data_IF_301479935254
#
_entry.id   IF_301479935254
#
_cell.length_a   1.000
_cell.length_b   1.000
_cell.length_c   1.000
_cell.angle_alpha   90.00
_cell.angle_beta   90.00
_cell.angle_gamma   90.00
#
_symmetry.space_group_name_H-M   'P 1'
#
loop_
_entity.id
_entity.type
_entity.pdbx_description
1 polymer ?
#
# COMPACT_ATOMS: atom_id res chain seq x y z
N UNK A 1 -13.73 -11.53 -14.58
CA UNK A 1 -13.94 -10.51 -15.17
C UNK A 1 -12.70 -10.47 -16.54
N UNK A 2 -11.59 -10.74 -16.13
CA UNK A 2 -10.48 -11.11 -17.47
C UNK A 2 -10.02 -9.98 -18.32
N UNK A 3 -10.15 -8.75 -16.85
CA UNK A 3 -9.35 -7.62 -17.16
C UNK A 3 -8.82 -6.58 -16.12
N UNK A 4 -7.32 -5.86 -16.16
CA UNK A 4 -7.04 -5.24 -15.58
C UNK A 4 -7.45 -3.81 -15.51
N UNK A 5 -8.24 -3.54 -16.23
CA UNK A 5 -8.60 -2.30 -16.22
C UNK A 5 -9.76 -1.95 -14.93
N UNK A 6 -9.14 -0.88 -14.67
CA UNK A 6 -10.20 -0.43 -13.70
C UNK A 6 -11.51 0.23 -13.21
N UNK A 7 -10.85 1.16 -15.17
CA UNK A 7 -11.80 1.49 -15.60
C UNK A 7 -13.44 0.61 -16.04
N UNK A 8 -13.09 -0.61 -16.64
CA UNK A 8 -14.03 -1.78 -16.56
C UNK A 8 -14.57 -2.90 -16.00
N UNK A 9 -13.89 -2.60 -14.46
CA UNK A 9 -14.56 -3.13 -13.27
C UNK A 9 -15.76 -2.20 -12.57
N UNK A 10 -16.33 -2.67 -11.37
CA UNK A 10 -16.84 -1.98 -10.57
C UNK A 10 -18.13 -3.01 -9.89
N UNK A 11 -18.69 -2.61 -8.96
CA UNK A 11 -20.32 -3.40 -8.36
C UNK A 11 -19.52 -4.53 -7.61
N UNK A 12 -18.43 -4.99 -7.42
CA UNK A 12 -17.88 -6.55 -7.30
C UNK A 12 -18.18 -6.75 -6.24
N UNK A 13 -18.51 -6.33 -4.91
CA UNK A 13 -18.77 -6.43 -3.21
C UNK A 13 -20.36 -7.45 -3.32
N UNK A 14 -20.83 -7.39 -4.45
CA UNK A 14 -22.36 -8.43 -4.57
C UNK A 14 -21.95 -9.47 -4.97
N UNK A 15 -20.67 -9.94 -5.65
CA UNK A 15 -20.02 -11.18 -6.30
C UNK A 15 -19.30 -12.09 -5.23
N UNK A 16 -18.57 -10.58 -4.66
CA UNK A 16 -17.49 -11.31 -4.19
C UNK A 16 -17.06 -10.89 -2.83
N UNK A 17 -17.55 -11.21 -2.04
CA UNK A 17 -18.14 -10.53 -0.57
C UNK A 17 -16.74 -10.86 0.17
N UNK A 18 -16.23 -11.90 0.15
CA UNK A 18 -15.22 -12.65 0.95
C UNK A 18 -13.97 -11.67 0.40
N UNK A 19 -13.91 -11.84 -0.74
CA UNK A 19 -12.65 -11.08 -1.38
C UNK A 19 -12.62 -9.51 -1.27
N UNK A 20 -13.70 -8.80 -1.15
CA UNK A 20 -14.17 -7.95 -0.81
C UNK A 20 -13.28 -7.39 1.39
N UNK A 21 -14.09 -8.44 1.71
CA UNK A 21 -13.66 -8.18 2.82
C UNK A 21 -12.00 -8.48 3.16
N UNK A 22 -11.10 -9.02 2.73
CA UNK A 22 -9.73 -9.79 2.53
C UNK A 22 -9.21 -7.86 1.99
N UNK A 23 -9.64 -7.95 0.85
CA UNK A 23 -8.80 -6.27 0.30
C UNK A 23 -9.12 -5.26 1.07
N UNK A 24 -10.41 -4.99 1.88
CA UNK A 24 -10.37 -3.91 2.66
C UNK A 24 -9.66 -3.98 3.93
N UNK A 25 -9.12 -5.14 4.31
CA UNK A 25 -8.53 -5.11 5.61
C UNK A 25 -7.95 -4.84 5.18
N UNK A 26 -6.84 -5.42 3.62
CA UNK A 26 -5.05 -4.70 3.40
C UNK A 26 -5.31 -3.46 3.28
N UNK A 27 -6.29 -2.52 2.85
CA UNK A 27 -6.68 -1.38 2.87
C UNK A 27 -6.55 -0.83 3.55
N UNK A 28 -7.06 -0.88 5.02
CA UNK A 28 -6.84 -0.21 5.98
C UNK A 28 -5.63 -0.67 6.65
N UNK A 29 -5.33 -1.44 6.64
CA UNK A 29 -3.65 -1.82 6.77
C UNK A 29 -2.89 -0.56 6.24
N UNK A 30 -2.52 -0.78 5.03
CA UNK A 30 -2.12 0.26 4.16
C UNK A 30 -2.48 1.86 4.24
N UNK A 31 -3.43 2.00 4.48
CA UNK A 31 -4.20 3.13 5.33
C UNK A 31 -3.24 3.63 6.33
N UNK A 32 -3.09 2.33 7.55
CA UNK A 32 -2.58 2.85 8.32
C UNK A 32 -3.61 3.20 9.59
N UNK A 33 -4.61 2.32 9.58
CA UNK A 33 -5.77 2.52 10.40
C UNK A 33 -5.51 1.57 11.46
N UNK A 34 -5.97 1.99 13.12
CA UNK A 34 -6.12 0.99 13.31
C UNK A 34 -7.47 -0.07 13.09
N UNK A 35 -7.52 -1.18 13.13
CA UNK A 35 -6.74 -1.91 14.43
C UNK A 35 -5.48 -2.58 13.39
N UNK A 36 -5.18 -2.18 12.05
CA UNK A 36 -4.05 -3.04 11.69
C UNK A 36 -3.09 -2.72 11.75
N UNK A 37 -2.04 -3.66 11.49
CA UNK A 37 -0.30 -3.68 12.17
C UNK A 37 0.39 -2.03 11.41
N UNK A 38 -0.40 -1.65 9.71
CA UNK A 38 0.44 -0.71 9.32
C UNK A 38 0.04 0.45 9.96
N UNK A 39 -0.86 0.73 10.83
CA UNK A 39 -1.17 1.70 11.85
C UNK A 39 0.28 1.91 13.02
N UNK A 40 0.53 0.87 13.47
CA UNK A 40 2.16 0.80 14.34
C UNK A 40 3.38 0.90 13.64
N UNK A 41 3.04 0.20 12.23
CA UNK A 41 4.64 0.70 11.50
C UNK A 41 4.39 2.26 11.43
N UNK A 42 3.42 2.93 10.88
CA UNK A 42 4.03 4.44 10.83
C UNK A 42 4.13 4.95 11.90
N UNK A 43 3.18 4.51 13.16
CA UNK A 43 3.50 5.26 14.19
C UNK A 43 4.58 5.49 14.66
N UNK A 44 5.55 4.11 14.84
CA UNK A 44 6.94 4.14 15.04
C UNK A 44 7.79 4.81 14.20
N UNK A 45 7.28 4.91 13.01
CA UNK A 45 8.22 5.85 11.96
C UNK A 45 8.13 7.22 12.26
N UNK A 46 7.27 7.44 12.34
CA UNK A 46 6.51 9.16 12.59
C UNK A 46 7.25 9.21 14.06
N UNK A 47 7.40 8.63 14.70
CA UNK A 47 7.75 8.91 16.56
C UNK A 47 9.43 8.94 16.22
N UNK A 48 10.24 7.84 15.45
CA UNK A 48 11.20 7.70 15.19
C UNK A 48 11.47 9.40 14.33
N UNK A 49 11.02 10.01 13.89
CA UNK A 49 11.57 11.27 12.97
C UNK A 49 11.57 12.22 13.90
N UNK A 50 10.55 12.25 14.77
CA UNK A 50 10.08 13.08 15.56
C UNK A 50 11.49 13.34 17.16
N UNK A 51 11.62 11.76 17.25
CA UNK A 51 12.61 11.73 17.98
C UNK A 51 14.11 12.55 17.57
N UNK A 52 14.13 12.33 16.63
CA UNK A 52 15.81 12.42 15.96
C UNK A 52 15.85 13.78 15.31
N UNK A 53 14.89 14.51 15.55
CA UNK A 53 14.38 15.93 15.29
C UNK A 53 14.53 16.06 13.58
N UNK A 54 13.66 15.60 12.68
CA UNK A 54 13.81 15.87 11.26
C UNK A 54 12.02 15.75 10.89
N UNK A 55 11.68 17.13 11.38
CA UNK A 55 10.49 17.02 10.98
C UNK A 55 9.91 17.68 9.41
N UNK A 56 10.96 17.75 8.71
CA UNK A 56 10.46 18.12 7.08
C UNK A 56 10.22 16.68 6.66
N UNK A 57 11.16 15.33 6.86
CA UNK A 57 11.00 14.43 6.47
C UNK A 57 9.20 12.99 7.17
N UNK A 58 9.60 13.93 8.84
CA UNK A 58 7.64 13.74 9.07
C UNK A 58 6.98 13.97 8.36
N UNK A 59 6.93 15.34 8.24
CA UNK A 59 5.80 16.17 7.26
C UNK A 59 6.11 15.34 5.50
N UNK A 60 7.42 14.79 5.03
CA UNK A 60 7.10 13.66 3.92
C UNK A 60 6.05 12.60 3.79
N UNK A 61 6.73 11.94 5.42
CA UNK A 61 6.01 10.81 5.32
C UNK A 61 4.66 10.12 5.61
N UNK A 62 4.16 11.37 6.27
CA UNK A 62 2.49 11.98 6.59
C UNK A 62 1.81 12.33 4.77
N UNK A 63 2.46 13.05 4.66
CA UNK A 63 2.25 12.77 2.82
C UNK A 63 1.91 11.94 1.91
N UNK A 64 3.35 11.32 2.29
CA UNK A 64 3.30 9.56 1.45
C UNK A 64 2.44 9.01 1.84
N UNK A 65 1.97 8.63 2.95
CA UNK A 65 0.94 8.66 3.68
C UNK A 65 -0.82 8.60 2.91
N UNK A 66 -1.35 9.84 3.21
CA UNK A 66 -1.70 10.73 2.60
C UNK A 66 -2.40 10.62 0.95
N UNK A 67 -0.98 10.43 0.30
CA UNK A 67 -0.87 9.65 -1.48
C UNK A 67 -1.82 8.46 -1.10
N UNK A 68 -1.01 7.10 -0.67
CA UNK A 68 -1.13 5.94 -0.17
C UNK A 68 -2.89 5.58 -0.26
N UNK A 69 -3.45 6.65 1.14
CA UNK A 69 -4.74 6.50 0.91
C UNK A 69 -5.73 7.12 0.01
N UNK A 70 -5.44 7.51 -0.98
CA UNK A 70 -6.12 8.05 -2.12
C UNK A 70 -5.89 6.77 -2.91
N UNK A 71 -4.31 6.36 -3.29
CA UNK A 71 -4.18 5.75 -4.20
C UNK A 71 -5.89 4.22 -4.16
N UNK A 72 -5.00 3.84 -2.29
CA UNK A 72 -5.65 2.80 -2.55
C UNK A 72 -7.72 2.82 -2.20
N UNK A 73 -8.02 3.72 -2.28
CA UNK A 73 -9.60 4.61 -2.06
C UNK A 73 -10.16 4.46 -3.30
N UNK A 74 -9.04 4.76 -4.58
CA UNK A 74 -9.22 4.38 -6.13
C UNK A 74 -9.72 2.99 -6.36
N UNK A 75 -8.67 2.36 -6.02
CA UNK A 75 -8.98 0.96 -6.08
C UNK A 75 -10.05 -0.23 -5.51
N UNK A 76 -10.28 0.15 -4.29
CA UNK A 76 -11.34 0.11 -3.47
C UNK A 76 -12.72 0.52 -3.95
N UNK A 77 -12.92 1.82 -4.42
CA UNK A 77 -14.10 2.47 -5.37
C UNK A 77 -14.02 1.39 -6.39
N UNK A 78 -12.80 1.79 -7.58
CA UNK A 78 -13.17 1.03 -9.04
C UNK A 78 -13.90 0.03 -8.79
N UNK A 79 -13.11 -1.24 -7.94
CA UNK A 79 -13.27 -2.04 -8.39
C UNK A 79 -14.67 -2.69 -7.61
N UNK A 80 -14.80 -2.57 -6.59
CA UNK A 80 -16.11 -3.42 -5.60
C UNK A 80 -17.01 -2.67 -5.34
N UNK A 81 -17.06 -1.13 -5.37
CA UNK A 81 -18.25 -0.25 -4.79
C UNK A 81 -19.20 0.19 -6.23
N UNK A 82 -19.99 0.81 -6.01
CA UNK A 82 -21.14 0.91 -6.86
C UNK A 82 -21.90 0.36 -8.04
N UNK A 83 -22.73 0.64 -9.18
CA UNK A 83 -23.11 -0.53 -9.33
C UNK A 83 -22.88 -1.77 -10.56
N UNK A 84 -23.01 -3.14 -9.86
CA UNK A 84 -22.71 -4.08 -10.52
C UNK A 84 -22.74 -4.01 -12.05
N UNK A 85 -21.60 -4.15 -12.90
CA UNK A 85 -22.23 -4.23 -14.35
C UNK A 85 -22.68 -5.45 -15.00
N UNK A 86 -23.38 -5.50 -15.64
CA UNK A 86 -23.66 -6.51 -16.52
C UNK A 86 -22.85 -8.02 -17.10
N UNK A 87 -21.74 -7.22 -17.50
CA UNK A 87 -20.72 -7.87 -17.74
C UNK A 87 -20.16 -8.98 -16.84
N UNK A 88 -20.35 -8.42 -15.91
CA UNK A 88 -19.91 -9.30 -14.50
C UNK A 88 -20.87 -10.04 -13.74
N UNK A 89 -22.41 -10.47 -14.00
CA UNK A 89 -23.31 -11.25 -13.43
C UNK A 89 -22.97 -12.42 -13.93
N UNK A 90 -22.03 -13.00 -14.48
CA UNK A 90 -21.47 -14.58 -14.02
C UNK A 90 -20.34 -14.64 -13.24
N UNK A 91 -19.86 -13.00 -12.50
CA UNK A 91 -18.50 -13.44 -11.63
C UNK A 91 -19.48 -13.79 -10.54
N UNK A 92 -18.27 -15.17 -9.59
CA UNK A 92 -18.39 -15.79 -8.44
C UNK A 92 -17.66 -15.25 -7.67
N UNK A 93 -17.19 -16.09 -6.59
CA UNK A 93 -16.30 -15.83 -5.36
C UNK A 93 -15.50 -16.52 -5.73
N UNK A 94 -14.32 -16.03 -5.18
CA UNK A 94 -12.89 -16.89 -5.70
C UNK A 94 -13.33 -17.86 -4.78
N UNK A 95 -11.65 -19.46 -6.13
CA UNK A 95 -12.10 -20.68 -4.97
C UNK A 95 -11.00 -20.70 -4.09
N UNK A 96 -11.55 -21.74 -3.01
CA UNK A 96 -11.42 -21.97 -1.59
C UNK A 96 -9.52 -21.98 -1.31
N UNK A 97 -9.01 -22.47 -2.27
CA UNK A 97 -6.95 -22.18 -2.23
C UNK A 97 -6.74 -21.10 -2.55
N UNK A 98 -7.76 -20.21 -3.46
CA UNK A 98 -6.98 -18.81 -3.26
C UNK A 98 -7.46 -17.88 -2.07
N UNK A 99 -8.58 -17.93 -1.41
CA UNK A 99 -9.47 -17.59 -0.37
C UNK A 99 -8.64 -17.88 1.06
N UNK A 100 -8.17 -19.28 0.89
CA UNK A 100 -7.76 -19.62 2.49
C UNK A 100 -6.21 -18.87 2.71
N UNK A 101 -5.55 -18.85 1.61
CA UNK A 101 -3.98 -17.83 1.94
C UNK A 101 -3.97 -16.35 1.92
N UNK A 102 -5.18 -16.09 1.49
CA UNK A 102 -5.89 -14.62 1.81
C UNK A 102 -6.12 -14.53 3.04
N UNK A 103 -7.13 -14.89 3.65
CA UNK A 103 -7.80 -15.13 4.70
C UNK A 103 -7.10 -14.91 5.97
N UNK A 104 -5.73 -16.42 5.81
CA UNK A 104 -4.34 -15.80 6.62
C UNK A 104 -3.35 -15.07 6.61
N UNK A 105 -3.15 -14.26 5.82
CA UNK A 105 -2.47 -13.23 6.14
C UNK A 105 -3.20 -11.85 6.56
N UNK A 106 -4.60 -11.97 5.73
CA UNK A 106 -5.65 -10.86 6.55
C UNK A 106 -5.78 -10.76 8.17
N UNK A 107 -5.51 -12.29 8.75
CA UNK A 107 -5.92 -12.51 10.13
C UNK A 107 -4.21 -12.12 10.61
N UNK A 108 -3.16 -12.51 9.65
CA UNK A 108 -1.57 -12.59 10.46
C UNK A 108 -2.02 -10.33 10.61
N UNK A 109 -2.31 -9.83 9.95
CA UNK A 109 -2.35 -8.70 9.77
C UNK A 109 -2.89 -7.72 10.53
N UNK A 110 -4.20 -8.65 11.13
CA UNK A 110 -5.41 -8.08 12.16
C UNK A 110 -4.46 -8.19 13.74
N UNK A 111 -3.74 -9.60 13.72
CA UNK A 111 -3.36 -10.30 15.17
C UNK A 111 -1.69 -9.02 14.89
N UNK A 112 -1.37 -9.16 14.29
CA UNK A 112 -0.19 -8.20 14.69
C UNK A 112 0.19 -6.86 14.56
N UNK A 113 -1.16 -6.21 13.90
CA UNK A 113 -2.00 -5.18 14.58
C UNK A 113 -2.52 -4.77 16.06
N UNK A 114 -3.55 -6.00 16.34
CA UNK A 114 -3.72 -5.51 17.87
C UNK A 114 -2.88 -5.93 18.98
N UNK A 115 -1.87 -6.93 18.61
CA UNK A 115 -0.70 -7.25 19.62
C UNK A 115 0.43 -7.26 18.83
N UNK A 116 0.82 -5.85 18.59
CA UNK A 116 2.17 -5.62 17.90
C UNK A 116 3.13 -6.26 18.70
N UNK A 117 3.45 -6.35 20.09
CA UNK A 117 4.15 -7.11 20.99
C UNK A 117 4.82 -8.05 20.63
N UNK A 118 4.45 -9.34 19.98
CA UNK A 118 4.86 -10.02 19.64
C UNK A 118 5.45 -10.56 18.57
N UNK A 119 5.56 -8.96 17.67
CA UNK A 119 6.52 -8.76 16.54
C UNK A 119 7.84 -8.06 17.49
N UNK A 120 7.33 -7.13 18.42
CA UNK A 120 8.24 -6.28 18.81
C UNK A 120 9.12 -7.04 19.62
N UNK A 121 8.64 -7.74 20.76
CA UNK A 121 9.63 -8.61 21.01
C UNK A 121 10.86 -9.16 20.37
N UNK A 122 10.85 -9.94 19.15
CA UNK A 122 11.60 -10.17 18.27
C UNK A 122 12.88 -8.91 17.70
N UNK A 123 11.88 -7.97 18.00
CA UNK A 123 13.05 -6.81 17.03
C UNK A 123 13.93 -6.26 18.34
N UNK A 124 13.38 -6.06 19.87
CA UNK A 124 14.24 -6.14 20.37
C UNK A 124 15.10 -6.97 20.95
N UNK A 125 15.35 -7.85 20.95
CA UNK A 125 16.18 -9.17 21.03
C UNK A 125 17.08 -8.93 20.11
N UNK A 126 17.21 -8.40 18.54
CA UNK A 126 17.81 -7.67 17.53
C UNK A 126 18.71 -6.33 17.88
N UNK A 127 17.92 -5.61 18.34
CA UNK A 127 17.93 -4.49 18.80
C UNK A 127 19.22 -4.32 20.01
N UNK A 128 19.12 -5.32 20.96
CA UNK A 128 20.13 -5.36 22.26
C UNK A 128 21.09 -6.10 21.13
N UNK A 129 21.36 -7.42 20.45
CA UNK A 129 22.40 -7.90 20.09
C UNK A 129 23.29 -6.44 19.34
N UNK A 130 22.43 -5.67 18.68
CA UNK A 130 22.89 -4.16 17.48
C UNK A 130 23.99 -3.67 18.51
N UNK A 131 23.57 -3.52 19.91
CA UNK A 131 23.69 -2.25 20.30
C UNK A 131 22.71 -0.80 20.32
N UNK A 132 21.98 -0.96 19.76
CA UNK A 132 20.51 -0.14 19.80
C UNK A 132 20.07 0.44 21.01
N UNK A 133 19.33 1.09 21.12
CA UNK A 133 18.41 1.70 22.06
C UNK A 133 17.06 0.61 21.97
N UNK A 134 16.72 -0.01 23.08
CA UNK A 134 15.65 -1.12 23.25
C UNK A 134 14.20 -0.34 23.66
N UNK A 135 13.77 -0.71 22.95
CA UNK A 135 12.11 -0.20 23.00
C UNK A 135 11.72 -1.08 23.75
N UNK A 136 10.63 -0.60 25.18
CA UNK A 136 9.97 -1.32 26.16
C UNK A 136 8.47 -1.84 25.43
N UNK A 137 8.71 -3.07 24.90
CA UNK A 137 7.23 -3.89 24.24
C UNK A 137 6.48 -4.04 25.32
N UNK A 138 5.10 -3.76 25.23
CA UNK A 138 4.15 -4.55 25.71
C UNK A 138 3.08 -5.11 24.90
N UNK A 139 2.39 -6.26 25.35
CA UNK A 139 1.35 -6.90 24.10
C UNK A 139 0.79 -5.88 22.96
N UNK A 140 0.41 -4.43 23.93
CA UNK A 140 -0.48 -4.01 22.94
C UNK A 140 0.49 -2.97 22.38
N UNK A 141 1.79 -2.60 22.72
CA UNK A 141 2.73 -2.15 21.83
C UNK A 141 3.94 -1.30 22.44
N UNK A 142 4.12 -0.25 22.78
CA UNK A 142 5.22 0.15 23.57
C UNK A 142 5.47 1.45 24.33
N UNK A 143 5.36 0.89 25.56
CA UNK A 143 5.14 2.17 26.35
C UNK A 143 6.88 2.94 26.48
N UNK A 144 6.21 4.14 26.61
CA UNK A 144 7.37 5.36 27.05
C UNK A 144 7.15 6.17 27.77
N UNK A 145 8.05 6.97 28.33
CA UNK A 145 7.65 8.28 29.22
C UNK A 145 7.07 9.50 28.57
N UNK A 146 7.48 9.71 27.20
CA UNK A 146 6.86 10.40 26.79
C UNK A 146 5.50 11.05 25.12
N UNK A 147 5.09 9.64 26.09
CA UNK A 147 3.71 8.88 24.98
C UNK A 147 3.84 7.40 24.11
N UNK A 148 2.97 6.62 25.04
CA UNK A 148 3.53 4.98 24.68
C UNK A 148 2.16 4.76 23.52
N UNK A 149 2.24 3.70 23.02
CA UNK A 149 1.36 3.00 22.12
C UNK A 149 0.97 2.32 22.58
N UNK A 150 -0.52 1.86 22.86
CA UNK A 150 -1.38 0.62 23.15
C UNK A 150 -2.65 0.81 22.55
N UNK A 151 -2.25 -0.36 21.56
CA UNK A 151 -3.30 -0.86 20.05
C UNK A 151 -4.69 -1.76 21.13
N UNK A 152 -4.74 -2.24 22.18
CA UNK A 152 -5.63 -2.23 23.04
C UNK A 152 -6.44 -1.57 23.05
N UNK A 153 -5.90 -1.03 24.26
CA UNK A 153 -6.99 -0.06 24.63
C UNK A 153 -7.29 1.35 22.81
N UNK A 154 -7.04 1.45 21.96
CA UNK A 154 -6.81 1.95 20.69
C UNK A 154 -8.31 1.60 19.73
N UNK A 155 -8.02 0.22 20.12
CA UNK A 155 -8.60 -0.79 19.32
C UNK A 155 -10.26 -0.73 19.90
N UNK A 156 -9.93 -0.97 21.23
CA UNK A 156 -11.15 -1.24 22.44
C UNK A 156 -12.28 0.05 22.48
N UNK A 157 -11.43 1.26 22.14
CA UNK A 157 -12.00 2.61 21.97
C UNK A 157 -12.82 2.86 20.81
N UNK A 158 -12.30 2.69 19.74
CA UNK A 158 -12.52 2.22 18.16
C UNK A 158 -13.71 1.68 18.41
N UNK A 159 -14.04 0.41 18.39
CA UNK A 159 -14.92 -0.83 18.53
C UNK A 159 -15.39 -0.78 19.57
N UNK A 160 -15.72 -0.04 20.58
CA UNK A 160 -16.82 0.63 21.34
C UNK A 160 -17.95 1.89 20.93
N UNK A 161 -17.28 2.56 20.21
CA UNK A 161 -17.52 3.85 19.57
C UNK A 161 -18.63 3.23 18.30
N UNK A 162 -18.03 2.23 17.42
CA UNK A 162 -18.35 1.21 16.50
C UNK A 162 -20.05 0.81 17.27
N UNK A 163 -19.68 0.12 18.21
CA UNK A 163 -20.90 -0.43 19.15
C UNK A 163 -21.76 0.61 19.49
N UNK A 164 -21.34 1.57 20.14
CA UNK A 164 -22.60 2.68 20.26
C UNK A 164 -23.46 3.43 18.95
N UNK A 165 -22.63 3.19 17.98
CA UNK A 165 -23.14 3.94 16.73
C UNK A 165 -23.51 3.00 16.15
N UNK A 166 -23.33 1.29 16.16
CA UNK A 166 -24.54 0.74 15.59
C UNK A 166 -25.73 0.42 16.74
N UNK A 167 -25.87 0.82 17.90
CA UNK A 167 -26.57 0.45 18.41
C UNK A 167 -27.77 1.98 18.36
N UNK A 168 -27.20 2.66 17.70
CA UNK A 168 -28.05 4.22 17.76
C UNK A 168 -28.56 3.63 16.52
N UNK A 169 -28.05 3.23 15.61
CA UNK A 169 -28.67 2.84 13.77
C UNK A 169 -29.59 2.26 13.86
N UNK A 170 -29.55 0.89 14.71
CA UNK A 170 -30.42 -0.54 15.29
C UNK A 170 -31.55 0.18 15.91
N UNK A 171 -31.21 1.27 16.56
CA UNK A 171 -32.61 2.05 17.13
C UNK A 171 -33.23 2.79 16.69
N UNK A 172 -32.63 3.18 15.31
CA UNK A 172 -33.54 3.95 14.65
C UNK A 172 -34.83 3.78 13.85
N UNK A 173 -35.57 4.35 13.44
CA UNK A 173 -36.88 3.27 12.68
C UNK A 173 -36.68 2.65 11.59
N UNK A 174 -37.81 2.30 11.29
CA UNK A 174 -37.71 1.08 10.01
C UNK A 174 -36.81 1.53 8.67
N UNK A 175 -36.22 0.48 8.68
CA UNK A 175 -35.07 0.50 7.46
C UNK A 175 -35.73 -0.11 6.15
N UNK A 176 -35.99 0.42 4.76
CA UNK A 176 -36.39 0.30 3.97
C UNK A 176 -34.77 -0.26 2.92
N UNK A 177 -35.07 -1.40 2.19
CA UNK A 177 -33.92 -1.30 1.07
C UNK A 177 -34.54 -0.74 -0.52
N UNK A 178 -33.62 -0.24 -1.24
CA UNK A 178 -34.37 0.25 -2.48
C UNK A 178 -33.27 0.18 -3.04
N UNK A 179 -33.53 0.02 -4.15
CA UNK A 179 -32.90 -0.54 -6.09
C UNK A 179 -31.55 0.21 -6.07
N UNK A 180 -30.28 -0.52 -6.36
CA UNK A 180 -29.26 0.53 -6.97
C UNK A 180 -29.21 1.22 -7.81
N UNK A 181 -30.29 1.61 -8.87
CA UNK A 181 -30.86 2.16 -9.98
C UNK A 181 -32.07 3.30 -9.30
N UNK A 182 -32.53 3.42 -7.83
CA UNK A 182 -33.49 4.36 -7.67
C UNK A 182 -32.34 5.38 -6.36
N UNK A 183 -31.41 5.90 -7.19
CA UNK A 183 -30.04 6.24 -6.56
C UNK A 183 -30.63 8.42 -7.24
N UNK A 184 -30.41 9.30 -6.44
CA UNK A 184 -30.21 10.48 -6.76
C UNK A 184 -29.73 11.01 -7.70
N UNK A 185 -30.52 10.94 -9.00
CA UNK A 185 -29.69 11.52 -10.41
C UNK A 185 -30.31 12.88 -10.79
N UNK A 186 -30.48 13.87 -9.52
CA UNK A 186 -31.49 15.35 -10.01
C UNK A 186 -32.43 15.13 -10.76
N UNK A 187 -33.30 14.07 -10.13
CA UNK A 187 -34.51 13.64 -11.19
C UNK A 187 -34.60 13.22 -12.54
N UNK A 188 -33.74 12.27 -12.61
CA UNK A 188 -33.73 11.46 -13.57
C UNK A 188 -34.07 9.78 -13.18
N UNK A 189 -34.50 9.21 -14.15
CA UNK A 189 -34.25 7.62 -13.73
C UNK A 189 -32.77 7.24 -14.36
N UNK A 190 -32.41 6.61 -13.74
CA UNK A 190 -30.98 5.27 -13.94
C UNK A 190 -31.50 4.30 -14.72
N UNK A 191 -30.33 4.02 -15.91
CA UNK A 191 -31.13 2.62 -16.54
C UNK A 191 -29.86 2.04 -15.90
N UNK A 192 -29.57 0.94 -16.50
CA UNK A 192 -28.30 -0.14 -16.39
C UNK A 192 -27.62 0.62 -17.70
N UNK A 193 -28.27 1.04 -18.40
CA UNK A 193 -27.06 1.73 -19.91
C UNK A 193 -26.41 3.28 -18.99
N UNK A 194 -27.09 3.88 -18.57
CA UNK A 194 -26.69 5.03 -17.50
C UNK A 194 -26.00 4.87 -16.11
N UNK A 195 -24.82 4.79 -15.70
CA UNK A 195 -24.02 4.19 -14.83
C UNK A 195 -24.00 5.52 -13.78
N UNK A 196 -24.07 5.72 -13.00
CA UNK A 196 -23.74 6.95 -11.97
C UNK A 196 -22.43 6.28 -11.15
N UNK A 197 -21.54 5.40 -11.90
CA UNK A 197 -20.57 4.98 -11.34
C UNK A 197 -18.65 5.75 -12.14
N UNK A 198 -18.67 6.78 -10.96
CA UNK A 198 -17.60 7.47 -11.64
C UNK A 198 -16.16 6.67 -12.25
N UNK A 199 -15.62 5.75 -12.72
CA UNK A 199 -14.63 4.89 -12.34
C UNK A 199 -13.46 5.68 -13.05
N UNK A 200 -13.80 6.52 -14.30
CA UNK A 200 -12.87 7.18 -15.33
C UNK A 200 -12.44 8.41 -14.60
N UNK A 201 -10.80 8.63 -15.19
CA UNK A 201 -10.54 10.27 -14.55
C UNK A 201 -10.96 10.91 -12.86
N UNK A 202 -10.77 9.65 -12.19
CA UNK A 202 -11.02 9.56 -10.91
C UNK A 202 -10.34 10.91 -9.67
N UNK A 203 -9.54 11.07 -10.54
CA UNK A 203 -8.67 12.34 -9.79
C UNK A 203 -8.73 13.42 -10.91
N UNK A 204 -8.93 14.15 -11.59
CA UNK A 204 -9.40 15.19 -12.31
C UNK A 204 -9.23 16.21 -11.93
N UNK A 205 -9.64 16.57 -10.25
CA UNK A 205 -9.64 18.00 -10.01
C UNK A 205 -8.59 18.15 -9.58
N UNK A 206 -7.66 16.97 -8.74
CA UNK A 206 -6.30 17.21 -8.40
C UNK A 206 -5.41 17.02 -9.52
N UNK A 207 -5.72 16.31 -10.62
CA UNK A 207 -4.57 16.48 -11.78
C UNK A 207 -4.88 17.78 -12.18
N UNK A 208 -6.05 18.66 -12.48
CA UNK A 208 -6.09 19.87 -13.18
C UNK A 208 -4.90 20.79 -12.21
N UNK A 209 -4.70 20.72 -11.05
CA UNK A 209 -3.97 21.73 -10.40
C UNK A 209 -2.64 21.08 -10.50
N UNK A 210 -2.48 19.73 -9.97
CA UNK A 210 -0.87 18.95 -9.74
C UNK A 210 0.07 19.35 -11.23
N UNK A 211 -1.27 18.50 -12.62
CA UNK A 211 -0.58 18.21 -13.37
C UNK A 211 0.28 19.04 -14.16
N UNK A 212 0.68 19.88 -14.66
CA UNK A 212 1.49 20.87 -15.16
C UNK A 212 2.55 20.35 -14.52
N UNK A 213 2.80 20.49 -13.43
CA UNK A 213 4.24 19.99 -13.22
C UNK A 213 4.64 18.10 -13.13
N UNK A 214 2.85 17.48 -12.41
CA UNK A 214 2.97 16.12 -12.44
C UNK A 214 3.43 15.09 -14.14
N UNK A 215 2.51 15.75 -14.81
CA UNK A 215 2.47 15.30 -16.14
C UNK A 215 3.78 15.11 -16.56
N UNK A 216 4.44 13.66 -16.94
CA UNK A 216 5.91 13.88 -17.75
C UNK A 216 6.89 13.77 -16.83
N UNK A 217 6.81 13.70 -15.60
CA UNK A 217 8.20 14.57 -14.56
C UNK A 217 9.00 12.87 -14.56
N UNK A 218 7.69 12.07 -13.95
CA UNK A 218 8.31 10.64 -13.98
C UNK A 218 9.53 9.95 -15.01
N UNK A 219 8.63 10.43 -16.05
CA UNK A 219 8.88 9.45 -17.80
C UNK A 219 10.22 10.09 -17.59
N UNK A 220 9.99 11.74 -17.95
CA UNK A 220 11.99 12.30 -17.56
C UNK A 220 12.86 11.84 -17.17
N UNK A 221 12.34 11.54 -15.73
CA UNK A 221 12.97 11.52 -14.74
C UNK A 221 13.59 10.17 -15.09
N UNK A 222 12.63 9.00 -15.72
CA UNK A 222 13.28 8.06 -15.71
C UNK A 222 14.29 7.63 -17.51
N UNK A 223 13.62 8.22 -18.04
CA UNK A 223 14.58 8.50 -19.45
C UNK A 223 15.79 8.86 -19.32
N UNK A 224 15.82 10.02 -18.18
CA UNK A 224 17.03 10.76 -17.89
C UNK A 224 18.03 9.70 -17.33
N UNK A 225 17.27 8.69 -16.50
CA UNK A 225 18.59 8.36 -15.67
C UNK A 225 18.94 6.56 -16.53
N UNK A 226 17.97 6.22 -17.56
CA UNK A 226 17.95 5.18 -18.69
C UNK A 226 19.36 5.88 -19.60
N UNK A 227 18.96 7.11 -20.18
CA UNK A 227 20.45 7.98 -21.07
C UNK A 227 21.84 7.89 -20.07
N UNK A 228 21.74 8.58 -19.04
CA UNK A 228 22.67 8.50 -18.14
C UNK A 228 23.85 6.93 -17.85
N UNK A 229 22.38 6.23 -17.53
CA UNK A 229 23.02 4.61 -17.37
C UNK A 229 23.63 3.98 -18.72
N UNK A 230 23.12 4.89 -19.92
CA UNK A 230 23.72 4.23 -21.23
C UNK A 230 24.67 4.75 -21.72
N UNK A 231 25.00 5.95 -21.10
CA UNK A 231 25.78 7.31 -21.31
C UNK A 231 27.37 5.89 -20.68
N UNK A 232 27.30 5.82 -19.49
CA UNK A 232 28.24 5.54 -18.55
C UNK A 232 28.79 3.73 -19.36
N UNK A 233 27.59 3.27 -19.62
CA UNK A 233 28.16 2.07 -20.13
C UNK A 233 28.60 1.69 -21.42
N UNK A 234 28.30 2.67 -22.23
CA UNK A 234 28.89 3.27 -23.26
C UNK A 234 30.23 3.70 -23.49
N UNK A 235 30.49 4.47 -22.24
CA UNK A 235 31.42 4.93 -21.89
C UNK A 235 32.98 4.12 -21.52
N UNK A 236 32.60 2.59 -20.74
CA UNK A 236 32.84 2.03 -19.84
C UNK A 236 33.07 0.77 -21.02
N UNK A 237 32.48 0.18 -22.17
CA UNK A 237 32.42 -0.14 -22.89
C UNK A 237 33.71 0.11 -24.04
N UNK A 238 33.55 1.70 -23.80
CA UNK A 238 34.77 2.09 -24.88
C UNK A 238 36.25 2.05 -24.32
N UNK A 239 36.17 2.17 -23.29
CA UNK A 239 37.66 1.39 -22.52
C UNK A 239 38.11 0.36 -22.43
N UNK A 240 37.08 -0.13 -22.38
CA UNK A 240 37.09 -1.66 -22.48
C UNK A 240 37.67 -1.94 -23.98
N UNK A 241 37.43 -1.47 -24.97
CA UNK A 241 37.75 -1.39 -26.40
C UNK A 241 39.43 -0.78 -26.38
N UNK A 242 39.31 -0.13 -25.49
CA UNK A 242 41.04 1.06 -26.28
C UNK A 242 41.77 0.20 -25.17
N UNK A 243 41.61 -0.05 -23.92
CA UNK A 243 42.56 -0.82 -23.27
C UNK A 243 42.90 -2.16 -23.80
N UNK A 244 41.47 -3.04 -24.47
CA UNK A 244 42.05 -4.12 -24.32
C UNK A 244 42.52 -5.43 -23.85
N UNK A 245 41.54 -5.07 -22.03
CA UNK A 245 42.49 -5.56 -20.74
C UNK A 245 43.10 -7.33 -20.55
N UNK A 246 42.06 -7.82 -21.79
CA UNK A 246 42.36 -9.70 -22.17
C UNK A 246 43.58 -9.24 -22.98
N UNK A 247 44.13 -8.47 -23.57
CA UNK A 247 45.23 -8.70 -24.13
C UNK A 247 46.79 -8.31 -23.58
N UNK A 248 46.20 -7.46 -22.31
CA UNK A 248 47.24 -7.01 -21.57
C UNK A 248 47.39 -7.89 -20.54
N UNK A 249 46.41 -9.04 -20.07
CA UNK A 249 46.05 -9.71 -19.21
C UNK A 249 46.69 -11.44 -19.89
N UNK A 250 46.57 -11.38 -20.95
CA UNK A 250 47.48 -12.31 -21.94
C UNK A 250 48.76 -11.86 -21.83
N UNK A 251 49.53 -10.84 -22.13
CA UNK A 251 50.61 -10.45 -22.51
C UNK A 251 51.61 -10.85 -21.04
N UNK A 252 51.06 -10.30 -19.72
CA UNK A 252 51.22 -10.56 -18.34
C UNK A 252 51.39 -12.17 -17.98
N UNK A 253 50.68 -12.61 -18.69
CA UNK A 253 50.49 -14.23 -18.06
C UNK A 253 51.76 -14.77 -19.03
N UNK A 254 51.97 -14.31 -20.60
CA UNK A 254 52.78 -15.20 -20.94
C UNK A 254 54.74 -14.53 -20.27
N UNK A 255 54.91 -13.36 -19.85
CA UNK A 255 55.77 -12.58 -19.46
C UNK A 255 56.15 -13.44 -18.12
N UNK A 256 54.70 -13.79 -17.04
CA UNK A 256 55.25 -14.30 -15.78
C UNK A 256 55.55 -15.92 -16.38
N UNK A 257 55.07 -16.60 -17.48
CA UNK A 257 55.19 -17.88 -17.66
C UNK A 257 56.80 -18.42 -18.30
N UNK A 258 57.42 -17.36 -19.53
CA UNK A 258 58.39 -17.21 -19.14
C UNK A 258 59.52 -17.35 -18.61
N UNK A 259 59.54 -16.17 -16.91
CA UNK A 259 59.89 -15.92 -16.28
C UNK A 259 60.23 -16.95 -15.48
N UNK A 260 59.59 -17.88 -15.23
CA UNK A 260 59.01 -18.87 -14.59
C UNK A 260 60.32 -20.07 -14.80
N UNK A 261 60.28 -20.23 -16.14
CA UNK A 261 60.78 -21.01 -17.08
C UNK A 261 61.99 -20.81 -17.30
N UNK A 262 62.55 -19.62 -17.27
CA UNK A 262 64.02 -18.96 -17.35
C UNK A 262 64.44 -19.50 -16.12
#
# INVERSE_FOLDING_TARGET
TGTADLNKLGGLVTRMPLTFLVLLVGIIGLAGLPPMNGFVSKWLIYRALIDDGQPLLFVAAVVGTLGTIVSVYKLLHNIFLGQLRVEHESVREVPGSMLAPMLALSLIVFVTGLAPGLVLDWLTTVQRELGLAVLAPTLGGVERPDGGLDMLWVVGILFAGFGVGALIFLAGGRARTVHQLDNYAGGHFLTAEVRYHYSDNFYAGLMHRIGPWYRGSFQWLQDSVVAATDLLAQAAAGVYRVVQPAAWLLGVTVLALWWVAA
#
